data_IF_143138919116
#
_entry.id   IF_143138919116
#
_cell.length_a   1.000
_cell.length_b   1.000
_cell.length_c   1.000
_cell.angle_alpha   90.00
_cell.angle_beta   90.00
_cell.angle_gamma   90.00
#
_symmetry.space_group_name_H-M   'P 1'
#
loop_
_entity.id
_entity.type
_entity.pdbx_description
1 polymer ?
#
# COMPACT_ATOMS: atom_id res chain seq x y z
N UNK A 1 21.75 -3.12 -7.03
CA UNK A 1 21.71 -3.39 -5.42
C UNK A 1 20.78 -3.18 -4.82
N UNK A 2 20.25 -1.58 -4.75
CA UNK A 2 18.90 -0.51 -3.54
C UNK A 2 17.51 -0.77 -4.33
N UNK A 3 17.40 -1.29 -5.53
CA UNK A 3 15.75 -1.18 -6.41
C UNK A 3 15.16 -1.67 -5.52
N UNK A 4 14.79 -3.15 -4.95
CA UNK A 4 13.80 -3.53 -3.82
C UNK A 4 13.73 -2.78 -3.08
N UNK A 5 14.87 -2.14 -1.79
CA UNK A 5 14.71 -1.17 -0.80
C UNK A 5 13.77 -0.36 -1.27
N UNK A 6 14.26 0.68 -2.55
CA UNK A 6 14.00 1.89 -2.32
C UNK A 6 12.36 1.66 -3.10
N UNK A 7 11.81 0.70 -3.98
CA UNK A 7 10.47 0.15 -4.42
C UNK A 7 9.63 -0.15 -2.91
N UNK A 8 10.08 -0.83 -2.33
CA UNK A 8 9.50 -1.17 -1.25
C UNK A 8 9.58 -0.03 0.06
N UNK A 9 10.10 0.71 0.39
CA UNK A 9 9.77 2.10 0.95
C UNK A 9 8.87 2.97 0.58
N UNK A 10 9.22 3.43 -1.10
CA UNK A 10 8.53 3.58 -2.07
C UNK A 10 6.58 3.10 -1.72
N UNK A 11 6.51 2.34 -2.07
CA UNK A 11 4.96 1.36 -2.05
C UNK A 11 4.60 1.64 -0.54
N UNK A 12 4.91 1.20 0.55
CA UNK A 12 5.06 0.77 2.20
C UNK A 12 4.67 2.90 2.83
N UNK A 13 5.18 3.78 2.23
CA UNK A 13 4.97 5.10 2.88
C UNK A 13 4.05 5.49 1.80
N UNK A 14 3.57 5.49 0.49
CA UNK A 14 2.44 5.97 0.13
C UNK A 14 1.20 4.99 0.58
N UNK A 15 1.18 4.13 0.64
CA UNK A 15 0.09 3.09 1.40
C UNK A 15 -0.54 3.67 2.75
N UNK A 16 0.45 4.49 3.56
CA UNK A 16 0.79 4.85 4.69
C UNK A 16 -0.05 6.71 4.48
N UNK A 17 -0.30 7.20 3.44
CA UNK A 17 -0.76 8.62 3.56
C UNK A 17 -2.31 8.84 4.13
N UNK A 18 -2.68 9.33 4.42
CA UNK A 18 -3.66 10.20 5.34
C UNK A 18 -5.45 9.99 3.80
N UNK A 19 -5.08 9.87 2.86
CA UNK A 19 -5.63 9.97 2.10
C UNK A 19 -6.78 8.26 2.21
N UNK A 20 -5.68 7.57 2.33
CA UNK A 20 -6.13 5.86 2.71
C UNK A 20 -6.41 5.28 3.94
N UNK A 21 -5.87 5.97 5.06
CA UNK A 21 -6.47 5.79 6.84
C UNK A 21 -8.64 5.93 6.83
N UNK A 22 -8.93 6.20 6.13
CA UNK A 22 -10.09 6.23 5.94
C UNK A 22 -10.71 4.51 5.54
N UNK A 23 -9.72 3.61 5.20
CA UNK A 23 -10.34 1.84 4.89
C UNK A 23 -11.14 1.73 3.55
N UNK A 24 -11.57 0.77 2.89
CA UNK A 24 -11.98 0.63 2.14
C UNK A 24 -13.05 1.42 1.70
N UNK A 25 -13.23 1.37 0.22
CA UNK A 25 -14.56 2.08 0.05
C UNK A 25 -15.57 1.05 -0.24
N UNK A 26 -16.93 1.97 -0.20
CA UNK A 26 -18.52 1.20 0.33
C UNK A 26 -19.11 0.57 -1.25
N UNK A 27 -18.09 1.07 -2.26
CA UNK A 27 -18.90 0.87 -3.94
C UNK A 27 -17.83 1.18 -4.20
N UNK A 28 -17.93 0.22 -5.73
CA UNK A 28 -17.29 -0.33 -6.76
C UNK A 28 -16.77 1.18 -7.83
N UNK A 29 -17.73 2.12 -7.48
CA UNK A 29 -17.93 3.36 -8.05
C UNK A 29 -16.88 4.00 -7.72
N UNK A 30 -16.99 3.82 -6.04
CA UNK A 30 -15.75 5.12 -5.06
C UNK A 30 -14.16 4.21 -4.83
N UNK A 31 -14.40 3.27 -5.40
CA UNK A 31 -13.18 2.34 -5.46
C UNK A 31 -12.67 2.72 -6.66
N UNK A 32 -13.12 2.89 -8.05
CA UNK A 32 -12.45 3.02 -9.40
C UNK A 32 -11.97 4.81 -9.64
N UNK A 33 -13.06 5.35 -8.35
CA UNK A 33 -12.88 7.20 -8.45
C UNK A 33 -11.44 6.81 -7.75
N UNK A 34 -11.36 6.25 -6.31
CA UNK A 34 -9.81 6.26 -5.61
C UNK A 34 -8.76 5.74 -6.55
N UNK A 35 -8.86 4.57 -7.74
CA UNK A 35 -8.09 4.44 -8.49
C UNK A 35 -7.62 5.10 -9.45
N UNK A 36 -8.47 6.13 -9.69
CA UNK A 36 -8.35 7.16 -10.97
C UNK A 36 -7.47 8.09 -10.19
N UNK A 37 -7.53 8.53 -9.14
CA UNK A 37 -7.41 9.94 -8.33
C UNK A 37 -5.80 9.44 -7.73
N UNK A 38 -5.53 8.48 -7.69
CA UNK A 38 -4.24 7.42 -7.29
C UNK A 38 -4.01 6.71 -7.59
N UNK A 39 -3.39 6.92 -8.80
CA UNK A 39 -2.89 5.83 -9.94
C UNK A 39 -1.79 5.15 -9.49
N UNK A 40 -0.67 5.18 -8.50
CA UNK A 40 0.43 4.46 -8.34
C UNK A 40 -0.74 3.39 -6.66
N UNK A 41 -2.07 3.35 -6.43
CA UNK A 41 -2.26 2.59 -5.87
C UNK A 41 -2.64 1.51 -5.40
N UNK A 42 -2.67 0.57 -7.33
CA UNK A 42 -3.28 -0.85 -8.11
C UNK A 42 -1.36 -1.47 -7.35
N UNK A 43 -1.03 -0.57 -7.68
CA UNK A 43 1.14 -0.85 -7.81
C UNK A 43 1.61 -1.15 -6.84
N UNK A 44 1.54 -0.17 -6.06
CA UNK A 44 1.53 -0.64 -4.47
C UNK A 44 1.51 -1.47 -3.74
N UNK A 45 -0.17 -1.32 -3.45
CA UNK A 45 -0.65 -2.16 -2.63
C UNK A 45 -0.56 -3.96 -3.27
N UNK A 46 -0.15 -4.15 -4.43
CA UNK A 46 0.11 -5.67 -4.95
C UNK A 46 1.53 -5.92 -4.93
N UNK A 47 2.32 -4.96 -5.01
CA UNK A 47 3.48 -5.47 -5.47
C UNK A 47 4.92 -4.44 -3.55
N UNK A 48 4.06 -4.06 -2.69
CA UNK A 48 5.39 -3.51 -1.66
C UNK A 48 6.09 -5.28 -1.13
N UNK A 49 4.76 -5.71 -0.84
CA UNK A 49 5.33 -7.29 0.02
C UNK A 49 6.40 -8.13 -0.93
N UNK A 50 6.53 -8.22 -2.22
CA UNK A 50 7.35 -8.53 -3.13
C UNK A 50 8.62 -8.08 -2.83
N UNK A 51 9.18 -6.57 -3.06
CA UNK A 51 10.06 -5.55 -2.61
C UNK A 51 10.23 -5.95 -1.72
N UNK A 52 9.80 -5.81 -0.83
CA UNK A 52 10.37 -6.03 1.16
C UNK A 52 11.05 -7.33 1.30
N UNK A 53 10.61 -8.66 0.48
CA UNK A 53 11.22 -9.53 0.73
C UNK A 53 12.60 -9.52 0.98
N UNK A 54 12.96 -8.86 0.32
CA UNK A 54 14.77 -8.97 -0.09
C UNK A 54 15.74 -7.83 0.89
N UNK A 55 14.70 -7.61 1.75
CA UNK A 55 15.19 -6.26 2.72
C UNK A 55 14.03 -5.67 3.74
N UNK A 56 13.83 -6.91 4.59
CA UNK A 56 12.98 -6.90 5.04
C UNK A 56 13.11 -6.14 6.22
N UNK A 57 14.49 -6.30 6.96
CA UNK A 57 15.16 -5.73 8.14
C UNK A 57 14.99 -4.19 7.88
N UNK A 58 15.19 -3.58 6.63
CA UNK A 58 15.51 -2.72 6.52
C UNK A 58 13.86 -1.56 6.06
N UNK A 59 13.20 -2.10 5.75
CA UNK A 59 11.50 -1.92 6.18
C UNK A 59 10.74 -2.06 6.89
N UNK A 60 11.02 -2.64 8.10
CA UNK A 60 10.23 -3.74 9.18
C UNK A 60 9.56 -2.12 9.78
N UNK A 61 10.03 -0.82 10.29
CA UNK A 61 9.03 0.32 11.39
C UNK A 61 8.63 0.42 9.93
N UNK A 62 8.16 0.85 8.29
CA UNK A 62 7.62 1.26 7.59
C UNK A 62 6.60 0.13 7.47
N UNK A 63 6.79 -1.22 7.50
CA UNK A 63 5.38 -2.64 6.60
C UNK A 63 4.81 -2.77 8.56
N UNK A 64 5.52 -2.54 9.60
CA UNK A 64 4.83 -2.32 10.57
C UNK A 64 3.87 -1.47 11.18
N UNK A 65 4.25 0.49 10.39
CA UNK A 65 3.44 1.24 10.02
C UNK A 65 1.69 0.78 9.56
N UNK A 66 2.30 0.51 8.06
CA UNK A 66 1.18 -0.33 7.35
C UNK A 66 0.00 -1.12 8.25
N UNK A 67 0.56 -2.39 8.83
CA UNK A 67 0.21 -3.34 9.37
C UNK A 67 -0.73 -2.70 10.43
N UNK A 68 -0.22 -1.95 11.40
CA UNK A 68 -0.85 -1.37 12.21
C UNK A 68 -2.04 -0.25 11.96
N UNK A 69 -1.88 0.45 11.03
CA UNK A 69 -3.02 1.52 10.07
C UNK A 69 -3.92 0.67 9.74
N UNK A 70 -4.97 -0.30 10.32
CA UNK A 70 -6.07 -0.90 10.42
C UNK A 70 -6.88 -0.59 8.33
N UNK A 71 -7.13 0.88 8.88
CA UNK A 71 -7.70 1.60 7.43
C UNK A 71 -6.84 1.64 6.13
N UNK A 72 -5.40 2.08 6.61
CA UNK A 72 -4.33 1.99 5.59
C UNK A 72 -4.47 0.39 5.15
N UNK A 73 -4.15 -0.16 6.16
CA UNK A 73 -4.28 -1.53 5.71
C UNK A 73 -5.67 -2.60 4.56
N UNK A 74 -6.32 -2.18 5.03
CA UNK A 74 -7.79 -2.57 4.77
C UNK A 74 -8.04 -2.06 3.11
N UNK A 75 -7.57 -0.63 2.66
CA UNK A 75 -7.76 0.22 1.79
C UNK A 75 -6.45 -0.93 0.95
N UNK A 76 -5.69 -1.15 1.28
CA UNK A 76 -4.65 -1.80 0.52
C UNK A 76 -4.73 -3.26 -0.09
N UNK A 77 -5.71 -3.96 1.11
CA UNK A 77 -5.66 -5.20 0.78
C UNK A 77 -7.25 -5.46 0.16
N UNK A 78 -8.39 -4.30 -0.44
CA UNK A 78 -9.58 -4.29 -1.50
C UNK A 78 -8.66 -4.39 -2.93
N UNK A 79 -7.89 -3.72 -2.67
CA UNK A 79 -6.89 -3.87 -4.29
C UNK A 79 -6.69 -4.81 -4.78
N UNK A 80 -6.41 -6.05 -3.81
CA UNK A 80 -5.76 -7.24 -4.16
C UNK A 80 -7.42 -8.58 -4.09
N UNK A 81 -8.34 -8.11 -3.74
CA UNK A 81 -9.59 -8.71 -4.09
C UNK A 81 -10.64 -8.27 -4.90
N UNK A 82 -9.53 -7.47 -6.05
CA UNK A 82 -10.14 -7.33 -7.56
C UNK A 82 -9.59 -7.46 -8.39
#
# INVERSE_FOLDING_TARGET
PNGSLHIAKTCLTYLCFDTFKGGSCSTDEEFEERLRQNPFLDYAAKHWGEHARLVEAEIFNVASLLLLQTGSLACASQVLFV
#
